data_IF_094189458001
#
_entry.id   IF_094189458001
#
_cell.length_a   1.000
_cell.length_b   1.000
_cell.length_c   1.000
_cell.angle_alpha   90.00
_cell.angle_beta   90.00
_cell.angle_gamma   90.00
#
_symmetry.space_group_name_H-M   'P 1'
#
loop_
_entity.id
_entity.type
_entity.pdbx_description
1 polymer ?
#
# COMPACT_ATOMS: atom_id res chain seq x y z
N UNK A 1 38.84 30.69 -12.42
CA UNK A 1 37.75 30.31 -13.16
C UNK A 1 37.35 29.68 -14.42
N UNK A 2 36.79 28.70 -14.02
CA UNK A 2 36.21 27.63 -14.89
C UNK A 2 37.00 26.75 -16.12
N UNK A 3 37.67 25.65 -15.58
CA UNK A 3 38.33 24.69 -17.28
C UNK A 3 37.68 23.84 -17.25
N UNK A 4 37.24 23.64 -18.49
CA UNK A 4 37.07 23.01 -19.44
C UNK A 4 36.15 21.19 -19.07
N UNK A 5 35.45 20.54 -18.90
CA UNK A 5 35.30 19.14 -19.73
C UNK A 5 33.86 19.85 -20.84
N UNK A 6 33.96 19.75 -21.68
CA UNK A 6 32.53 19.19 -22.34
C UNK A 6 32.72 18.26 -23.45
N UNK A 7 32.68 16.92 -23.12
CA UNK A 7 32.93 15.58 -23.04
C UNK A 7 31.76 14.42 -22.71
N UNK A 8 30.92 13.90 -23.08
CA UNK A 8 30.16 12.80 -22.98
C UNK A 8 28.73 12.65 -23.34
N UNK A 9 28.62 12.99 -24.59
CA UNK A 9 26.95 11.58 -25.50
C UNK A 9 27.58 10.57 -25.91
N UNK A 10 27.95 9.50 -25.15
CA UNK A 10 27.85 8.42 -25.72
C UNK A 10 27.60 6.84 -25.02
N UNK A 11 26.28 6.53 -24.51
CA UNK A 11 25.64 5.66 -23.80
C UNK A 11 26.12 4.10 -24.18
N UNK A 12 27.28 3.86 -24.16
CA UNK A 12 27.99 2.48 -24.09
C UNK A 12 27.03 1.57 -24.30
N UNK A 13 26.11 1.14 -25.05
CA UNK A 13 25.39 -0.66 -24.95
C UNK A 13 25.85 -1.62 -24.95
N UNK A 14 27.22 -1.55 -24.86
CA UNK A 14 28.16 -2.77 -24.16
C UNK A 14 28.33 -2.98 -23.37
N UNK A 15 28.22 -1.30 -22.52
CA UNK A 15 28.64 -1.73 -20.43
C UNK A 15 27.47 -1.99 -20.17
N UNK A 16 26.46 -1.79 -20.03
CA UNK A 16 24.98 -2.03 -19.70
C UNK A 16 24.41 -3.65 -19.99
N UNK A 17 25.56 -4.09 -21.04
CA UNK A 17 25.33 -5.76 -21.51
C UNK A 17 26.01 -6.29 -20.98
N UNK A 18 27.21 -5.82 -20.58
CA UNK A 18 28.24 -6.47 -19.64
C UNK A 18 27.63 -6.75 -18.13
N UNK A 19 26.80 -5.06 -17.34
CA UNK A 19 25.99 -5.51 -16.35
C UNK A 19 24.87 -6.11 -15.92
N UNK A 20 23.83 -6.86 -16.94
CA UNK A 20 23.03 -7.40 -16.98
C UNK A 20 23.75 -9.03 -17.37
N UNK A 21 24.38 -9.23 -17.40
CA UNK A 21 25.01 -10.60 -17.73
C UNK A 21 26.13 -11.20 -16.27
N UNK A 22 26.06 -9.54 -15.52
CA UNK A 22 26.71 -10.20 -14.17
C UNK A 22 25.66 -10.83 -12.67
N UNK A 23 24.36 -9.90 -13.42
CA UNK A 23 23.12 -10.64 -12.39
C UNK A 23 22.76 -12.35 -12.38
N UNK A 24 23.99 -13.01 -12.14
CA UNK A 24 24.45 -14.23 -11.55
C UNK A 24 22.72 -14.28 -10.83
N UNK A 25 21.36 -14.63 -11.16
CA UNK A 25 20.92 -15.46 -10.74
C UNK A 25 21.45 -15.87 -9.11
N UNK A 26 20.74 -15.29 -8.29
CA UNK A 26 20.47 -16.35 -6.68
C UNK A 26 19.76 -16.94 -6.63
N UNK A 27 19.64 -18.13 -7.31
CA UNK A 27 18.61 -19.27 -6.75
C UNK A 27 18.66 -19.54 -5.43
N UNK A 28 17.88 -18.99 -5.11
CA UNK A 28 17.17 -19.38 -3.77
C UNK A 28 16.90 -21.11 -4.04
N UNK A 29 17.61 -21.60 -2.84
CA UNK A 29 17.48 -23.36 -2.70
C UNK A 29 16.05 -23.52 -2.55
N UNK A 30 15.38 -24.07 -3.55
CA UNK A 30 14.07 -24.90 -2.79
C UNK A 30 14.15 -26.35 -2.19
N UNK A 31 14.04 -26.39 -1.47
CA UNK A 31 13.81 -27.91 -0.60
C UNK A 31 13.19 -28.80 -1.60
N UNK A 32 13.29 -30.15 -1.90
CA UNK A 32 12.51 -31.37 -2.59
C UNK A 32 12.15 -31.83 -1.46
N UNK A 33 10.41 -31.20 -2.29
CA UNK A 33 9.45 -32.47 -1.52
C UNK A 33 9.10 -33.63 -2.53
N UNK A 34 8.85 -34.62 -2.12
CA UNK A 34 9.40 -35.96 -2.42
C UNK A 34 8.28 -36.50 -2.94
N UNK A 35 8.29 -36.59 -3.97
CA UNK A 35 7.16 -37.11 -5.18
C UNK A 35 7.06 -38.39 -4.83
N UNK A 36 5.32 -38.98 -5.07
CA UNK A 36 4.72 -40.04 -5.64
C UNK A 36 3.62 -40.01 -6.63
N UNK A 37 4.27 -39.89 -7.49
CA UNK A 37 3.56 -40.10 -9.10
C UNK A 37 2.86 -41.37 -9.00
N UNK A 38 0.95 -41.26 -9.30
CA UNK A 38 0.95 -41.99 -10.32
C UNK A 38 -0.07 -41.39 -11.13
N UNK A 39 -0.26 -41.00 -12.57
CA UNK A 39 -1.36 -40.62 -13.28
C UNK A 39 -0.88 -40.18 -14.38
N UNK A 40 -0.42 -40.55 -15.66
CA UNK A 40 0.23 -39.80 -16.83
C UNK A 40 -1.67 -39.14 -17.53
N UNK A 41 -1.74 -38.10 -17.99
CA UNK A 41 -2.38 -37.74 -19.16
C UNK A 41 -1.54 -36.36 -19.89
N UNK A 42 -1.34 -37.01 -21.61
CA UNK A 42 -0.41 -35.57 -22.43
C UNK A 42 -0.89 -34.25 -22.26
N UNK A 43 -0.46 -33.09 -22.21
CA UNK A 43 -0.15 -32.05 -23.04
C UNK A 43 -1.19 -30.97 -23.38
N UNK A 44 -0.78 -30.16 -22.28
CA UNK A 44 -0.80 -28.69 -22.29
C UNK A 44 0.45 -28.21 -21.88
N UNK A 45 0.76 -27.30 -22.70
CA UNK A 45 2.21 -26.66 -22.50
C UNK A 45 1.50 -25.57 -21.74
N UNK A 46 2.03 -25.51 -20.62
CA UNK A 46 1.40 -24.28 -19.17
C UNK A 46 2.61 -23.41 -20.06
N UNK A 47 2.26 -22.50 -21.11
CA UNK A 47 3.15 -21.34 -20.66
C UNK A 47 3.44 -20.70 -19.99
N UNK A 48 4.56 -20.09 -19.20
CA UNK A 48 4.35 -19.74 -18.22
C UNK A 48 4.29 -18.51 -18.47
N UNK A 49 3.15 -17.23 -17.56
CA UNK A 49 3.67 -16.55 -17.73
C UNK A 49 4.53 -15.60 -17.84
N UNK A 50 4.73 -14.20 -18.52
CA UNK A 50 5.94 -13.70 -18.54
C UNK A 50 6.38 -13.23 -17.37
N UNK A 51 7.71 -12.84 -16.52
CA UNK A 51 8.06 -12.59 -15.48
C UNK A 51 7.11 -11.49 -15.28
N UNK A 52 6.10 -10.94 -14.33
CA UNK A 52 5.99 -9.88 -13.55
C UNK A 52 6.71 -9.32 -12.77
N UNK A 53 7.12 -8.25 -13.07
CA UNK A 53 8.30 -7.87 -12.13
C UNK A 53 7.48 -6.90 -11.34
N UNK A 54 7.13 -7.59 -9.36
CA UNK A 54 6.48 -6.62 -8.41
C UNK A 54 7.35 -6.16 -7.86
N UNK A 55 7.01 -4.80 -7.98
CA UNK A 55 7.56 -4.01 -6.97
C UNK A 55 6.93 -3.75 -5.75
N UNK A 56 7.73 -4.07 -5.45
CA UNK A 56 6.77 -3.56 -3.74
C UNK A 56 6.16 -2.29 -3.17
N UNK A 57 4.72 -2.15 -2.83
CA UNK A 57 4.69 -0.78 -2.70
C UNK A 57 4.27 -0.87 -0.33
N UNK A 58 4.43 0.29 -0.33
CA UNK A 58 4.32 0.84 0.82
C UNK A 58 3.64 2.37 1.30
N UNK A 59 3.01 2.31 2.61
CA UNK A 59 2.34 3.47 3.16
C UNK A 59 3.33 4.20 3.69
N UNK A 60 3.72 5.61 3.44
CA UNK A 60 4.71 6.39 3.69
C UNK A 60 3.56 7.65 4.49
N UNK A 61 4.07 8.20 5.76
CA UNK A 61 2.74 9.12 6.42
C UNK A 61 4.25 10.37 6.99
N UNK A 62 4.46 11.40 6.37
CA UNK A 62 4.99 12.66 7.38
C UNK A 62 3.44 13.02 7.91
N UNK A 63 4.36 12.90 9.24
CA UNK A 63 2.93 13.25 9.93
C UNK A 63 3.58 15.15 10.86
N UNK A 64 2.25 15.44 11.34
CA UNK A 64 1.88 17.20 11.63
C UNK A 64 3.22 17.94 11.96
N UNK A 65 4.23 17.15 13.17
CA UNK A 65 5.49 17.62 13.62
C UNK A 65 6.73 17.97 12.46
N UNK A 66 6.62 17.06 11.41
CA UNK A 66 7.06 16.98 10.47
C UNK A 66 7.28 17.86 8.78
N UNK A 67 6.28 17.95 9.05
CA UNK A 67 5.62 18.94 7.71
C UNK A 67 6.24 20.04 7.38
N UNK A 68 7.20 21.42 7.97
CA UNK A 68 7.94 21.73 7.83
C UNK A 68 8.90 21.65 7.31
N UNK A 69 9.48 20.55 7.05
CA UNK A 69 10.16 19.40 6.65
C UNK A 69 10.28 18.22 5.47
N UNK A 70 8.54 18.63 5.18
CA UNK A 70 8.58 17.94 3.79
C UNK A 70 9.17 17.49 2.61
N UNK A 71 9.80 18.94 2.13
CA UNK A 71 10.51 18.65 0.99
C UNK A 71 11.62 17.44 1.13
N UNK A 72 11.61 18.45 2.20
CA UNK A 72 13.84 17.57 2.36
C UNK A 72 13.49 15.98 2.80
N UNK A 73 12.58 15.27 3.81
CA UNK A 73 12.09 14.02 3.65
C UNK A 73 11.59 13.52 2.40
N UNK A 74 11.30 14.08 1.38
CA UNK A 74 10.98 13.22 -0.01
C UNK A 74 12.06 13.39 -0.93
N UNK A 75 12.84 14.33 -0.90
CA UNK A 75 14.18 14.51 -1.21
C UNK A 75 14.89 13.26 -0.89
N UNK A 76 15.08 12.67 0.74
CA UNK A 76 15.69 12.11 1.26
C UNK A 76 15.20 10.51 0.50
N UNK A 77 14.13 10.05 0.82
CA UNK A 77 13.31 8.74 0.28
C UNK A 77 13.55 9.12 -1.61
N UNK A 78 13.85 9.96 -2.11
CA UNK A 78 13.98 9.63 -3.57
C UNK A 78 15.62 9.01 -3.64
N UNK A 79 16.40 9.80 -2.91
CA UNK A 79 17.85 9.63 -2.95
C UNK A 79 18.04 8.25 -2.26
N UNK A 80 17.44 7.92 -1.26
CA UNK A 80 17.03 6.36 -1.32
C UNK A 80 16.71 4.99 -1.99
N UNK A 81 16.38 5.69 -3.39
CA UNK A 81 16.16 4.52 -4.81
C UNK A 81 14.59 4.23 -3.84
N UNK A 82 13.61 4.92 -3.43
CA UNK A 82 12.03 5.03 -4.00
C UNK A 82 11.50 5.51 -4.83
N UNK A 83 10.94 5.33 -5.65
CA UNK A 83 9.79 5.79 -6.46
C UNK A 83 8.80 6.23 -5.93
N UNK A 84 8.17 7.72 -5.61
CA UNK A 84 6.82 8.15 -5.10
C UNK A 84 5.57 7.88 -5.96
N UNK A 85 5.17 7.04 -5.78
CA UNK A 85 3.83 6.88 -7.15
C UNK A 85 2.26 8.07 -6.45
N UNK A 86 2.04 8.20 -5.32
CA UNK A 86 1.04 9.05 -4.91
C UNK A 86 1.36 9.59 -4.07
N UNK A 87 0.83 10.75 -3.97
CA UNK A 87 0.98 11.84 -3.03
C UNK A 87 -0.47 12.50 -2.74
N UNK A 88 -0.84 12.78 -1.02
CA UNK A 88 -1.81 13.39 -0.86
C UNK A 88 -2.01 13.86 0.88
N UNK A 89 -1.85 15.39 0.78
CA UNK A 89 -1.89 16.11 1.96
C UNK A 89 -3.06 16.26 2.10
N UNK A 90 -3.68 16.03 3.61
CA UNK A 90 -4.93 15.64 4.48
C UNK A 90 -4.63 15.68 5.61
N UNK A 91 -6.26 16.56 5.95
CA UNK A 91 -6.27 16.66 7.56
C UNK A 91 -7.25 15.47 8.04
N UNK A 92 -6.89 14.71 8.80
CA UNK A 92 -7.86 13.97 9.51
C UNK A 92 -8.63 13.90 10.48
N UNK A 93 -9.41 14.38 10.26
CA UNK A 93 -11.01 13.98 11.84
C UNK A 93 -10.39 13.52 13.05
N UNK A 94 -10.95 13.58 14.21
CA UNK A 94 -10.72 12.76 14.93
C UNK A 94 -11.40 11.12 14.56
N UNK A 95 -12.30 10.84 14.27
CA UNK A 95 -12.68 9.66 13.78
C UNK A 95 -11.99 9.16 12.54
N UNK A 96 -11.91 9.93 11.22
CA UNK A 96 -11.02 9.11 10.93
C UNK A 96 -9.20 8.64 11.22
N UNK A 97 -9.06 9.25 12.16
CA UNK A 97 -7.36 8.70 12.73
C UNK A 97 -8.05 7.69 13.67
N UNK A 98 -8.66 7.88 14.30
CA UNK A 98 -9.62 6.86 15.27
C UNK A 98 -9.54 5.15 14.18
N UNK A 99 -10.28 5.74 13.08
CA UNK A 99 -10.67 4.57 12.03
C UNK A 99 -8.98 3.96 11.82
N UNK A 100 -7.70 4.71 11.53
CA UNK A 100 -6.81 4.42 10.62
C UNK A 100 -6.10 3.68 11.44
N UNK A 101 -6.51 3.93 12.57
CA UNK A 101 -5.28 3.54 13.76
C UNK A 101 -6.48 2.49 14.87
N UNK A 102 -7.32 1.84 14.50
CA UNK A 102 -8.38 0.70 14.99
C UNK A 102 -7.48 -0.25 15.71
N UNK A 103 -6.43 -0.84 15.31
CA UNK A 103 -5.85 -2.22 15.81
C UNK A 103 -4.89 -1.58 17.03
N UNK A 104 -4.95 -0.41 17.13
CA UNK A 104 -4.62 0.11 18.68
C UNK A 104 -5.90 0.82 19.92
N UNK A 105 -7.02 0.25 19.17
CA UNK A 105 -8.08 0.96 19.49
C UNK A 105 -7.52 -0.18 21.23
N UNK A 106 -8.39 0.57 22.43
CA UNK A 106 -7.87 -0.12 23.86
C UNK A 106 -6.38 0.31 24.54
N UNK A 107 -5.78 0.63 23.85
CA UNK A 107 -4.07 1.17 23.94
C UNK A 107 -3.82 2.38 25.09
N UNK A 108 -3.37 2.44 26.00
CA UNK A 108 -3.38 3.73 27.03
C UNK A 108 -2.93 5.00 26.14
N UNK A 109 -2.10 4.88 25.03
CA UNK A 109 -1.62 5.99 24.16
C UNK A 109 -2.69 5.98 22.82
N UNK A 110 -4.04 5.33 22.33
CA UNK A 110 -4.16 5.67 21.49
C UNK A 110 -5.24 6.62 21.65
N UNK A 111 -5.73 7.61 22.56
CA UNK A 111 -7.20 8.54 22.46
C UNK A 111 -5.70 9.72 22.20
N UNK A 112 -4.63 9.94 22.95
CA UNK A 112 -3.63 10.96 22.29
C UNK A 112 -3.12 10.91 20.70
N UNK A 113 -2.79 9.57 20.67
CA UNK A 113 -2.29 9.08 19.03
C UNK A 113 -2.95 10.13 18.20
N UNK A 114 -4.94 9.50 18.66
CA UNK A 114 -5.75 9.88 17.61
C UNK A 114 -5.83 11.92 17.63
N UNK A 115 -5.85 12.47 18.95
CA UNK A 115 -5.98 13.85 18.85
C UNK A 115 -4.53 14.34 18.43
N UNK A 116 -3.86 13.84 18.15
CA UNK A 116 -2.40 14.10 17.63
C UNK A 116 -2.39 14.21 16.07
N UNK A 117 -3.02 13.15 15.43
CA UNK A 117 -3.02 13.20 14.07
C UNK A 117 -3.79 13.80 13.84
N UNK A 118 -4.72 13.71 14.57
CA UNK A 118 -5.89 14.87 13.55
C UNK A 118 -5.72 16.44 14.20
N UNK A 119 -4.50 16.64 15.17
CA UNK A 119 -4.25 17.81 15.41
C UNK A 119 -4.30 18.92 13.91
N UNK A 120 -3.38 18.54 12.83
CA UNK A 120 -3.08 19.35 11.91
C UNK A 120 -2.89 18.61 10.63
N UNK A 121 -2.51 18.80 9.20
CA UNK A 121 -2.35 18.12 8.10
C UNK A 121 -1.23 17.21 8.09
N UNK A 122 -1.11 16.22 7.27
CA UNK A 122 -0.52 15.14 7.12
C UNK A 122 -0.23 15.27 5.50
N UNK A 123 1.18 14.47 5.44
CA UNK A 123 0.89 14.11 3.84
C UNK A 123 1.39 12.58 3.86
N UNK A 124 0.52 11.81 3.26
CA UNK A 124 0.48 10.39 2.65
C UNK A 124 1.27 10.17 1.50
N UNK A 125 1.73 9.28 1.47
CA UNK A 125 2.89 8.87 0.08
C UNK A 125 2.78 7.09 0.55
N UNK A 126 2.46 6.75 -1.52
CA UNK A 126 2.85 5.75 -1.67
C UNK A 126 4.16 5.22 -2.39
N UNK A 127 4.82 4.42 -1.85
CA UNK A 127 6.16 4.57 -2.13
C UNK A 127 6.27 2.97 -2.70
N UNK A 128 7.51 3.17 -3.66
CA UNK A 128 7.70 1.78 -4.27
C UNK A 128 8.61 1.75 -4.14
N UNK A 129 9.64 0.30 -4.17
CA UNK A 129 11.20 -0.10 -3.78
C UNK A 129 11.27 -1.54 -3.85
N UNK A 130 12.50 -2.55 -4.55
CA UNK A 130 12.44 -4.04 -4.10
C UNK A 130 12.65 -4.15 -2.63
N UNK A 131 11.82 -4.26 -1.70
CA UNK A 131 11.63 -4.34 -0.34
C UNK A 131 11.19 -3.62 -0.01
N UNK A 132 10.81 -2.45 -0.56
CA UNK A 132 9.96 -1.38 -0.07
C UNK A 132 9.55 -1.25 1.66
N UNK A 133 8.60 -2.04 1.93
CA UNK A 133 8.58 -2.30 3.94
C UNK A 133 9.53 -2.06 4.51
N UNK A 134 10.68 -3.18 4.13
CA UNK A 134 11.26 -3.90 4.98
C UNK A 134 12.16 -2.32 5.31
N UNK A 135 13.17 -1.63 3.33
CA UNK A 135 14.01 -0.46 3.59
C UNK A 135 13.35 0.66 4.13
N UNK A 136 12.15 0.93 4.07
CA UNK A 136 11.01 1.74 4.67
C UNK A 136 11.39 1.83 6.40
N UNK A 137 11.54 0.70 6.94
CA UNK A 137 11.48 0.54 8.18
C UNK A 137 12.65 0.73 8.72
N UNK A 138 13.69 0.11 7.79
CA UNK A 138 14.96 0.67 8.47
C UNK A 138 15.23 2.10 8.43
N UNK A 139 14.66 2.66 7.52
CA UNK A 139 15.27 4.05 7.03
C UNK A 139 14.48 4.84 8.03
N UNK A 140 13.59 5.04 8.38
CA UNK A 140 12.75 5.51 9.34
C UNK A 140 12.89 4.97 11.01
N UNK A 141 13.58 3.71 11.08
CA UNK A 141 14.42 3.71 12.25
C UNK A 141 13.09 3.03 13.55
N UNK A 142 13.61 2.64 14.47
CA UNK A 142 12.79 2.68 15.85
C UNK A 142 11.12 3.80 16.20
N UNK A 143 10.64 2.99 16.84
CA UNK A 143 8.97 3.61 16.50
C UNK A 143 9.29 4.89 18.31
N UNK A 144 10.71 4.65 19.31
CA UNK A 144 10.73 5.31 20.29
C UNK A 144 12.07 5.83 19.43
N UNK A 145 11.57 7.96 19.58
CA UNK A 145 12.55 8.22 19.22
C UNK A 145 13.98 8.83 19.73
N UNK A 146 13.91 8.47 21.24
CA UNK A 146 15.33 7.92 22.26
C UNK A 146 15.77 6.73 21.98
N UNK A 147 15.21 5.74 21.33
CA UNK A 147 16.17 4.41 20.93
C UNK A 147 16.31 4.68 19.99
N UNK A 148 15.90 5.61 19.02
CA UNK A 148 16.19 5.91 17.36
C UNK A 148 17.82 6.30 17.60
N UNK A 149 17.80 7.70 18.37
CA UNK A 149 19.22 8.47 18.83
C UNK A 149 20.09 7.43 19.36
N UNK A 150 19.82 6.56 19.97
CA UNK A 150 20.63 5.81 20.58
C UNK A 150 21.33 4.12 19.90
N UNK A 151 20.57 4.06 18.94
CA UNK A 151 20.82 2.40 18.45
C UNK A 151 21.09 3.02 16.73
N UNK A 152 20.08 4.04 15.81
CA UNK A 152 20.41 4.31 14.60
C UNK A 152 20.69 6.29 14.79
N UNK A 153 21.69 6.67 14.81
CA UNK A 153 21.59 8.54 15.20
C UNK A 153 21.12 8.84 13.68
N UNK A 154 21.58 7.85 12.32
CA UNK A 154 21.14 8.56 11.35
C UNK A 154 19.95 8.26 10.56
N UNK A 155 19.25 7.77 11.70
CA UNK A 155 17.61 7.49 10.91
C UNK A 155 16.72 8.09 10.51
N UNK A 156 15.84 8.58 10.14
CA UNK A 156 14.54 9.73 10.17
C UNK A 156 13.99 10.02 11.35
N UNK A 157 13.75 8.80 12.28
CA UNK A 157 12.92 9.41 13.45
C UNK A 157 13.89 9.75 14.26
N UNK A 158 15.15 9.41 14.47
CA UNK A 158 16.22 10.08 15.35
C UNK A 158 16.81 11.95 15.40
N UNK A 159 16.65 12.18 13.53
CA UNK A 159 16.62 13.27 13.26
C UNK A 159 15.37 14.54 13.18
N UNK A 160 14.20 13.86 13.24
CA UNK A 160 12.96 14.70 12.38
C UNK A 160 12.18 14.68 13.58
N UNK A 161 12.34 13.26 14.85
CA UNK A 161 11.52 12.90 15.76
C UNK A 161 11.84 13.81 17.52
N UNK A 162 10.72 14.31 17.64
CA UNK A 162 11.14 14.91 19.30
C UNK A 162 10.39 13.95 20.49
N UNK A 163 9.65 13.12 20.16
CA UNK A 163 9.42 12.24 21.35
C UNK A 163 8.61 11.16 20.76
N UNK A 164 8.20 9.96 21.61
CA UNK A 164 7.34 8.80 21.12
C UNK A 164 6.00 9.21 20.22
N UNK A 165 4.94 9.89 20.10
CA UNK A 165 3.90 10.38 19.55
C UNK A 165 4.42 10.72 18.14
N UNK A 166 5.22 11.80 18.71
CA UNK A 166 5.94 12.74 17.60
C UNK A 166 7.41 12.53 17.39
N UNK A 167 7.09 11.02 16.36
CA UNK A 167 8.02 10.83 15.70
C UNK A 167 8.61 10.99 14.43
N UNK A 168 8.00 12.35 13.93
CA UNK A 168 8.28 12.59 12.39
C UNK A 168 7.15 11.89 11.42
N UNK A 169 6.97 10.08 11.31
CA UNK A 169 7.02 9.48 9.91
C UNK A 169 6.30 8.45 10.84
N UNK A 170 5.22 7.87 10.12
CA UNK A 170 4.38 6.11 10.12
C UNK A 170 5.06 5.45 8.96
N UNK A 171 5.32 4.24 9.18
CA UNK A 171 5.61 3.30 7.83
C UNK A 171 4.00 1.93 8.31
N UNK A 172 4.14 1.33 7.28
CA UNK A 172 3.07 0.39 7.23
C UNK A 172 4.26 -0.74 8.03
N UNK A 173 3.63 -1.83 9.14
CA UNK A 173 4.19 -2.78 9.25
C UNK A 173 4.35 -4.34 8.68
N UNK A 174 3.64 -4.60 7.92
CA UNK A 174 3.37 -5.89 6.99
C UNK A 174 2.70 -5.10 5.04
N UNK A 175 2.84 -6.19 4.66
CA UNK A 175 2.34 -5.96 3.27
C UNK A 175 0.62 -5.89 3.27
N UNK A 176 -0.02 -6.62 4.36
CA UNK A 176 -1.34 -6.89 4.46
C UNK A 176 -1.45 -5.57 5.14
N UNK A 177 -1.33 -4.53 6.01
CA UNK A 177 -1.33 -3.27 7.13
C UNK A 177 -0.91 -2.70 5.62
N UNK A 178 0.00 -2.12 4.88
CA UNK A 178 0.36 -1.45 3.95
C UNK A 178 -0.86 -1.13 2.76
N UNK A 179 -1.55 -2.48 1.79
CA UNK A 179 -2.69 -2.45 1.40
C UNK A 179 -3.57 -2.05 1.61
N UNK A 180 -3.89 -1.86 3.56
CA UNK A 180 -5.38 -1.32 4.44
C UNK A 180 -4.95 -0.09 4.05
N UNK A 181 -3.79 0.14 4.20
CA UNK A 181 -3.62 1.75 4.88
C UNK A 181 -3.38 2.63 3.46
N UNK A 182 -2.71 1.88 2.69
CA UNK A 182 -2.93 2.39 1.40
C UNK A 182 -4.22 2.82 0.65
N UNK A 183 -5.36 1.65 0.26
CA UNK A 183 -6.35 1.84 0.04
C UNK A 183 -7.17 3.25 1.05
N UNK A 184 -6.64 3.07 2.48
CA UNK A 184 -7.64 4.39 3.31
C UNK A 184 -7.11 5.18 2.80
N UNK A 185 -6.17 6.08 2.18
CA UNK A 185 -5.61 6.87 1.85
C UNK A 185 -5.78 7.31 -0.01
N UNK A 186 -6.12 6.52 -0.40
CA UNK A 186 -5.72 6.09 -2.03
C UNK A 186 -6.76 5.31 -2.63
N UNK A 187 -8.58 5.41 -2.05
CA UNK A 187 -9.45 4.37 -2.43
C UNK A 187 -9.08 3.98 -3.95
N UNK A 188 -9.07 4.75 -4.84
CA UNK A 188 -8.81 4.29 -6.01
C UNK A 188 -7.35 4.19 -7.41
N UNK A 189 -6.92 3.54 -5.50
CA UNK A 189 -5.25 3.43 -6.26
C UNK A 189 -5.61 1.60 -6.60
N UNK A 190 -5.14 1.19 -7.82
CA UNK A 190 -4.62 -0.21 -7.78
C UNK A 190 -3.98 -1.05 -7.20
N UNK A 191 -4.26 -1.72 -6.07
CA UNK A 191 -2.97 -2.07 -5.09
C UNK A 191 -2.68 -3.35 -5.82
N UNK A 192 -1.35 -3.72 -6.29
CA UNK A 192 -0.85 -4.74 -6.93
C UNK A 192 -0.25 -5.79 -5.65
N UNK A 193 0.01 -6.97 -6.01
CA UNK A 193 -0.58 -7.72 -7.15
C UNK A 193 -1.66 -7.93 -7.08
N UNK A 194 -2.47 -7.40 -8.83
CA UNK A 194 -3.35 -7.99 -8.82
C UNK A 194 -3.76 -9.66 -8.07
N UNK A 195 -4.63 -9.43 -7.42
CA UNK A 195 -5.34 -11.40 -7.00
C UNK A 195 -5.06 -12.59 -8.32
N UNK A 196 -4.25 -13.40 -8.30
CA UNK A 196 -4.72 -14.57 -9.34
C UNK A 196 -4.22 -15.72 -8.76
N UNK A 197 -5.37 -16.35 -9.39
CA UNK A 197 -5.21 -17.98 -9.15
C UNK A 197 -6.60 -18.40 -7.75
N UNK A 198 -6.12 -18.75 -6.93
CA UNK A 198 -7.04 -19.11 -5.80
C UNK A 198 -7.48 -17.61 -5.00
N UNK A 199 -6.07 -17.20 -4.96
CA UNK A 199 -6.42 -15.95 -3.95
C UNK A 199 -7.79 -14.98 -4.74
N UNK A 200 -7.60 -15.02 -6.43
CA UNK A 200 -8.61 -14.11 -6.75
C UNK A 200 -10.08 -14.78 -6.91
N UNK A 201 -10.11 -16.38 -6.63
CA UNK A 201 -11.11 -17.28 -6.23
C UNK A 201 -11.89 -16.71 -4.52
N UNK A 202 -10.91 -16.57 -3.89
CA UNK A 202 -10.94 -16.37 -2.54
C UNK A 202 -11.59 -14.80 -2.26
N UNK A 203 -10.99 -14.18 -3.01
CA UNK A 203 -11.49 -12.54 -3.08
C UNK A 203 -13.44 -12.57 -3.26
N UNK A 204 -13.44 -13.10 -4.74
CA UNK A 204 -14.57 -12.84 -5.54
C UNK A 204 -15.43 -13.45 -4.49
N UNK A 205 -15.12 -15.04 -4.14
CA UNK A 205 -16.09 -15.61 -3.07
C UNK A 205 -16.45 -15.12 -1.94
N UNK A 206 -15.22 -13.84 -1.16
CA UNK A 206 -15.34 -13.31 0.09
C UNK A 206 -16.51 -11.94 0.03
N UNK A 207 -16.10 -10.98 -1.30
CA UNK A 207 -16.27 -9.92 -1.31
C UNK A 207 -17.29 -9.48 -2.30
N UNK A 208 -17.34 -10.29 -3.71
CA UNK A 208 -18.10 -9.81 -4.64
C UNK A 208 -19.51 -10.69 -4.75
N UNK A 209 -19.25 -12.14 -4.96
CA UNK A 209 -20.02 -13.24 -5.11
C UNK A 209 -21.22 -12.85 -3.50
N UNK A 210 -21.65 -12.68 -2.62
CA UNK A 210 -22.37 -12.73 -2.38
C UNK A 210 -23.75 -11.50 -2.14
N UNK A 211 -23.24 -10.54 -2.87
CA UNK A 211 -24.21 -9.22 -3.32
C UNK A 211 -24.53 -9.47 -4.97
N UNK A 212 -23.50 -10.22 -5.67
CA UNK A 212 -23.61 -10.33 -6.92
C UNK A 212 -24.39 -11.58 -7.13
N UNK A 213 -24.38 -12.46 -6.92
CA UNK A 213 -25.57 -14.00 -6.71
C UNK A 213 -27.23 -13.42 -6.33
N UNK A 214 -26.97 -12.60 -5.30
CA UNK A 214 -28.22 -12.31 -4.98
C UNK A 214 -29.20 -11.01 -5.77
N UNK A 215 -28.03 -10.00 -6.64
CA UNK A 215 -28.92 -9.06 -7.77
C UNK A 215 -29.11 -9.97 -8.76
N UNK A 216 -27.59 -11.20 -9.17
CA UNK A 216 -28.17 -12.13 -10.41
C UNK A 216 -29.68 -13.04 -9.99
N UNK A 217 -30.06 -13.40 -9.00
CA UNK A 217 -31.13 -14.06 -8.71
C UNK A 217 -32.02 -12.79 -9.06
N UNK A 218 -32.50 -11.95 -8.43
CA UNK A 218 -33.37 -10.71 -8.52
C UNK A 218 -33.57 -10.34 -9.81
N UNK A 219 -32.76 -9.76 -10.54
CA UNK A 219 -32.46 -9.68 -12.14
C UNK A 219 -33.40 -11.06 -12.64
N UNK A 220 -33.00 -12.26 -12.75
CA UNK A 220 -33.68 -13.54 -13.54
C UNK A 220 -34.76 -13.22 -12.96
N UNK A 221 -35.73 -13.00 -11.81
CA UNK A 221 -37.21 -12.79 -11.54
C UNK A 221 -37.61 -12.05 -12.04
N UNK A 222 -37.33 -10.59 -12.35
CA UNK A 222 -38.06 -9.55 -12.67
C UNK A 222 -37.96 -9.52 -14.16
N UNK A 223 -36.47 -10.12 -14.82
CA UNK A 223 -36.62 -9.81 -16.11
C UNK A 223 -36.69 -8.61 -17.20
N UNK A 224 -36.20 -7.30 -16.64
CA UNK A 224 -36.07 -6.12 -16.77
C UNK A 224 -36.03 -5.63 -18.32
N UNK A 225 -36.21 -4.66 -18.22
CA UNK A 225 -36.02 -4.67 -20.55
C UNK A 225 -34.59 -4.32 -20.84
N UNK A 226 -33.83 -4.10 -19.64
CA UNK A 226 -32.61 -3.58 -19.61
C UNK A 226 -31.35 -3.96 -18.53
N UNK A 227 -31.59 -5.68 -18.64
CA UNK A 227 -30.75 -6.24 -17.29
C UNK A 227 -29.40 -5.99 -17.01
N UNK A 228 -28.63 -5.42 -17.92
CA UNK A 228 -27.71 -4.30 -17.52
C UNK A 228 -27.35 -3.45 -16.27
N UNK A 229 -28.23 -2.53 -16.66
CA UNK A 229 -28.66 -1.26 -16.11
C UNK A 229 -29.11 -1.30 -14.93
N UNK A 230 -29.99 -2.46 -14.82
CA UNK A 230 -31.00 -2.61 -13.46
C UNK A 230 -30.53 -3.39 -12.39
N UNK A 231 -29.33 -4.57 -13.06
CA UNK A 231 -28.48 -4.95 -12.06
C UNK A 231 -27.50 -3.93 -11.43
N UNK A 232 -27.02 -3.04 -12.34
CA UNK A 232 -26.40 -2.03 -11.87
C UNK A 232 -26.33 -1.17 -10.91
N UNK A 233 -27.76 -0.58 -10.88
CA UNK A 233 -28.58 -0.04 -10.13
C UNK A 233 -28.71 -0.63 -8.51
N UNK A 234 -29.18 -1.97 -8.56
CA UNK A 234 -29.28 -2.43 -7.92
C UNK A 234 -28.41 -3.01 -6.72
N UNK A 235 -27.54 -3.35 -7.48
CA UNK A 235 -25.82 -3.18 -7.18
C UNK A 235 -25.42 -1.93 -6.06
N UNK A 236 -25.86 -1.21 -6.83
CA UNK A 236 -25.26 0.37 -6.14
C UNK A 236 -26.16 0.66 -4.91
N UNK A 237 -27.52 0.29 -5.23
CA UNK A 237 -28.45 0.39 -4.00
C UNK A 237 -28.79 -0.94 -2.76
N UNK A 238 -27.89 -2.21 -2.84
CA UNK A 238 -27.73 -3.24 -1.94
C UNK A 238 -26.09 -3.66 -1.61
N UNK A 239 -25.07 -1.97 -2.07
CA UNK A 239 -23.84 -2.32 -1.85
C UNK A 239 -23.66 -2.55 -0.42
N UNK A 240 -22.81 -3.42 0.15
CA UNK A 240 -22.61 -3.85 2.06
C UNK A 240 -21.79 -2.88 2.57
N UNK A 241 -20.97 -1.71 1.35
CA UNK A 241 -20.10 -1.48 2.05
C UNK A 241 -20.46 0.06 1.87
N UNK A 242 -21.43 0.58 1.46
CA UNK A 242 -22.27 1.96 1.40
C UNK A 242 -22.78 2.24 2.57
N UNK A 243 -22.83 3.12 3.42
CA UNK A 243 -23.37 3.76 4.87
C UNK A 243 -24.93 3.73 4.01
N UNK A 244 -26.02 3.06 4.65
CA UNK A 244 -27.84 3.53 4.43
C UNK A 244 -27.80 4.69 4.73
N UNK A 245 -27.90 5.91 4.20
CA UNK A 245 -28.33 7.48 3.82
C UNK A 245 -29.91 7.37 4.28
N UNK A 246 -30.59 6.63 5.00
CA UNK A 246 -31.94 6.82 5.19
C UNK A 246 -32.65 6.66 6.58
N UNK A 247 -32.00 8.03 7.30
CA UNK A 247 -32.80 8.27 8.42
C UNK A 247 -33.27 9.87 8.20
N UNK A 248 -34.85 9.64 8.05
CA UNK A 248 -35.65 11.17 7.79
C UNK A 248 -35.08 12.18 9.11
N UNK A 249 -34.20 13.26 8.92
CA UNK A 249 -34.53 13.70 10.15
C UNK A 249 -35.74 14.27 11.09
N UNK A 250 -36.05 13.30 12.18
CA UNK A 250 -36.54 13.37 13.01
C UNK A 250 -37.13 15.40 13.27
N UNK A 251 -38.07 15.56 12.92
CA UNK A 251 -38.34 17.20 13.41
C UNK A 251 -38.18 17.48 14.79
N UNK A 252 -37.40 17.77 15.43
CA UNK A 252 -37.28 17.50 17.02
C UNK A 252 -38.67 19.14 17.18
N UNK A 253 -39.74 18.74 17.63
CA UNK A 253 -40.80 20.27 17.89
C UNK A 253 -40.46 20.72 18.91
#
# INVERSE_FOLDING_TARGET
>A
MVAAIFFHTACDSRKIKRELNEIKVSTATTTPYSDKMTGETEGDKVMMPPPHIYVERTLAIIKPDALQKAEEIEDIILRSGFAILQKRRVHLTPEQASDFYAEHYGKLFFPSLVAYMSHGPIIALVISRDNAISYWKELIGPNNTLKARQTHPDCLRSIYGTDDQRNALHGSESFTSSERETRFFFPDSIVEPVPIGQAAKDYLAKSVNPTLLKGLTELCKQKPIDPVIWLADWLLENNPNKPCVNQPLVQVA
#
